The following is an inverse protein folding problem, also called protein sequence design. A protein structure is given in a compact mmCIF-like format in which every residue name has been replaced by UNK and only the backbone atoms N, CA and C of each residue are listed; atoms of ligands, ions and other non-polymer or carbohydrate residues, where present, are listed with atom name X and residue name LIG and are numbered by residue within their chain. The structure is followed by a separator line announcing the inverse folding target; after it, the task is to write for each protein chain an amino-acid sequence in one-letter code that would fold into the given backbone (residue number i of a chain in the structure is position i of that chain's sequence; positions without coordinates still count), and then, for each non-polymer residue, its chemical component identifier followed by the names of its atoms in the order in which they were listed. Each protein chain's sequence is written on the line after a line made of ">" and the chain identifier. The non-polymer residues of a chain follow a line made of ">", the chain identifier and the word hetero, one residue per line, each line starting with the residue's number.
data_IF_316277883497
#
_entry.id   IF_316277883497
#
_cell.length_a   1.000
_cell.length_b   1.000
_cell.length_c   1.000
_cell.angle_alpha   90.00
_cell.angle_beta   90.00
_cell.angle_gamma   90.00
#
_symmetry.space_group_name_H-M   'P 1'
#
loop_
_entity.id
_entity.type
_entity.pdbx_description
1 polymer ?
#
# COMPACT_ATOMS: atom_id res chain seq x y z
N UNK A 1 -14.47 24.12 -7.16
CA UNK A 1 -14.04 22.53 -7.29
C UNK A 1 -16.22 22.25 -7.65
N UNK A 2 -16.47 21.42 -8.69
CA UNK A 2 -17.52 21.18 -8.72
C UNK A 2 -17.75 20.12 -8.50
N UNK A 3 -19.19 19.14 -7.89
CA UNK A 3 -19.15 17.68 -7.44
C UNK A 3 -20.46 17.87 -8.25
N UNK A 4 -20.43 16.99 -8.73
CA UNK A 4 -21.25 16.55 -10.16
C UNK A 4 -22.14 14.91 -9.76
N UNK A 5 -23.35 15.04 -8.10
CA UNK A 5 -23.62 14.26 -7.85
C UNK A 5 -25.10 13.40 -8.23
N UNK A 6 -24.88 12.19 -8.24
CA UNK A 6 -26.47 11.53 -8.53
C UNK A 6 -27.54 12.00 -7.23
N UNK A 7 -28.93 11.79 -7.99
CA UNK A 7 -29.94 12.28 -7.21
C UNK A 7 -29.65 11.85 -5.63
N UNK A 8 -29.42 10.45 -5.87
CA UNK A 8 -29.31 9.69 -4.36
C UNK A 8 -28.30 10.51 -3.19
N UNK A 9 -27.15 11.17 -3.56
CA UNK A 9 -26.17 11.66 -3.15
C UNK A 9 -26.83 13.19 -2.54
N UNK A 10 -27.27 13.99 -3.75
CA UNK A 10 -27.98 15.12 -3.54
C UNK A 10 -28.60 15.14 -2.32
N UNK A 11 -29.91 13.97 -2.43
CA UNK A 11 -31.07 13.85 -1.25
C UNK A 11 -30.44 13.88 0.08
N UNK A 12 -29.35 12.56 0.03
CA UNK A 12 -28.52 12.30 1.49
C UNK A 12 -27.59 13.33 1.88
N UNK A 13 -27.23 14.68 1.14
CA UNK A 13 -26.50 15.91 1.67
C UNK A 13 -27.19 17.12 1.81
N UNK A 14 -28.70 17.24 1.50
CA UNK A 14 -29.68 17.92 1.45
C UNK A 14 -28.69 19.54 1.07
N UNK A 15 -28.26 19.50 -0.39
CA UNK A 15 -27.41 20.29 -0.69
C UNK A 15 -27.67 21.04 -1.35
N UNK A 16 -27.70 22.83 -1.75
CA UNK A 16 -28.25 23.29 -2.54
C UNK A 16 -27.30 23.43 -4.11
N UNK A 17 -28.23 22.94 -5.11
CA UNK A 17 -27.75 22.84 -6.23
C UNK A 17 -27.69 24.02 -6.71
N UNK A 18 -26.45 24.63 -7.30
CA UNK A 18 -25.80 25.80 -7.98
C UNK A 18 -25.80 25.36 -9.64
N UNK A 19 -26.02 26.43 -10.66
CA UNK A 19 -25.63 26.16 -12.09
C UNK A 19 -24.48 25.83 -12.43
N UNK A 20 -24.18 24.99 -13.46
CA UNK A 20 -22.51 24.52 -14.03
C UNK A 20 -22.08 25.63 -14.69
N UNK A 21 -21.44 26.34 -13.84
CA UNK A 21 -20.19 27.33 -14.70
C UNK A 21 -18.95 26.82 -15.38
N UNK A 22 -19.51 26.10 -16.16
CA UNK A 22 -18.22 25.44 -17.43
C UNK A 22 -16.82 25.18 -16.31
N UNK A 23 -16.80 24.87 -15.31
CA UNK A 23 -15.63 24.77 -14.73
C UNK A 23 -14.63 23.73 -15.36
N UNK A 24 -13.37 24.04 -15.22
CA UNK A 24 -12.67 22.75 -15.75
C UNK A 24 -12.68 21.36 -15.17
N UNK A 25 -12.66 20.78 -16.14
CA UNK A 25 -12.96 19.13 -16.49
C UNK A 25 -11.86 19.02 -14.75
N UNK A 26 -10.82 19.60 -14.59
CA UNK A 26 -9.39 18.84 -13.89
C UNK A 26 -10.05 19.41 -12.22
N UNK A 27 -10.76 20.25 -12.07
CA UNK A 27 -11.52 20.44 -10.55
C UNK A 27 -13.13 20.29 -10.44
N UNK A 28 -13.26 19.07 -11.93
CA UNK A 28 -15.08 18.39 -11.73
C UNK A 28 -14.78 16.92 -11.08
N UNK A 29 -15.89 16.74 -10.66
CA UNK A 29 -15.80 15.37 -10.10
C UNK A 29 -17.44 14.97 -10.10
N UNK A 30 -17.15 13.76 -10.92
CA UNK A 30 -18.66 12.64 -10.68
C UNK A 30 -19.11 12.53 -9.42
N UNK A 31 -19.59 12.35 -8.55
CA UNK A 31 -19.99 11.67 -6.94
C UNK A 31 -21.38 10.76 -6.69
N UNK A 32 -21.15 9.43 -6.44
CA UNK A 32 -22.23 9.13 -5.85
C UNK A 32 -22.22 7.94 -4.30
N UNK A 33 -22.65 7.71 -4.00
CA UNK A 33 -23.45 7.34 -2.54
C UNK A 33 -24.35 5.70 -3.02
N UNK A 34 -23.06 4.66 -2.31
CA UNK A 34 -23.82 3.17 -2.44
C UNK A 34 -23.54 2.81 -1.23
N UNK A 35 -24.00 1.47 -1.23
CA UNK A 35 -24.04 0.62 0.27
C UNK A 35 -22.99 -0.18 0.12
N UNK A 36 -21.88 -0.20 0.45
CA UNK A 36 -20.78 -1.60 0.99
C UNK A 36 -20.41 -2.37 2.34
N UNK A 37 -20.44 -3.49 2.28
CA UNK A 37 -20.41 -3.90 3.93
C UNK A 37 -21.77 -3.62 4.60
N UNK A 38 -22.79 -2.69 4.37
CA UNK A 38 -23.79 -2.50 5.07
C UNK A 38 -23.61 -0.74 5.72
N UNK A 39 -22.35 0.01 5.20
CA UNK A 39 -21.92 1.20 5.49
C UNK A 39 -22.25 2.16 4.54
N UNK A 40 -22.53 3.29 4.48
CA UNK A 40 -22.85 4.14 3.25
C UNK A 40 -21.03 4.54 3.07
N UNK A 41 -21.19 4.69 1.70
CA UNK A 41 -19.79 4.47 0.77
C UNK A 41 -19.97 5.87 -0.35
N UNK A 42 -19.22 6.76 -0.31
CA UNK A 42 -19.12 7.85 -1.13
C UNK A 42 -17.98 7.74 -2.04
N UNK A 43 -18.47 7.55 -3.44
CA UNK A 43 -17.45 7.64 -4.58
C UNK A 43 -17.12 8.72 -4.97
N UNK A 44 -16.00 9.36 -5.45
CA UNK A 44 -15.86 10.58 -6.27
C UNK A 44 -14.89 9.89 -7.45
N UNK A 45 -15.53 10.50 -8.36
CA UNK A 45 -14.11 10.26 -9.90
C UNK A 45 -14.42 11.55 -10.97
N UNK A 46 -12.76 11.90 -10.75
CA UNK A 46 -12.56 12.87 -12.36
C UNK A 46 -13.42 12.85 -13.30
N UNK A 47 -12.92 14.13 -13.71
CA UNK A 47 -14.06 14.36 -14.95
C UNK A 47 -13.27 14.44 -15.85
N UNK A 48 -11.52 14.43 -15.68
CA UNK A 48 -10.63 14.48 -16.61
C UNK A 48 -10.03 13.30 -16.55
N UNK A 49 -9.33 13.25 -15.43
CA UNK A 49 -8.35 12.01 -15.66
C UNK A 49 -8.71 10.27 -14.76
N UNK A 50 -9.89 10.61 -14.63
CA UNK A 50 -10.80 9.55 -14.05
C UNK A 50 -9.99 8.83 -12.62
N UNK A 51 -9.31 9.52 -12.04
CA UNK A 51 -9.15 9.21 -10.86
C UNK A 51 -10.20 9.45 -9.61
N UNK A 52 -9.48 8.15 -8.92
CA UNK A 52 -11.03 7.89 -7.56
C UNK A 52 -11.05 8.10 -6.66
N UNK A 53 -11.97 8.89 -5.63
CA UNK A 53 -11.17 8.88 -4.28
C UNK A 53 -12.75 8.21 -3.52
N UNK A 54 -12.36 7.40 -2.75
CA UNK A 54 -13.15 6.53 -1.83
C UNK A 54 -13.15 6.70 -0.01
N UNK A 55 -14.52 7.25 0.37
CA UNK A 55 -15.46 7.51 1.46
C UNK A 55 -15.68 6.29 2.11
N UNK A 56 -15.13 5.52 3.20
CA UNK A 56 -16.54 4.38 3.42
C UNK A 56 -16.56 4.99 4.87
N UNK A 57 -17.75 4.27 5.36
CA UNK A 57 -17.86 4.28 6.41
C UNK A 57 -18.90 5.36 7.03
N UNK A 58 -19.29 6.39 6.24
CA UNK A 58 -19.90 7.28 6.39
C UNK A 58 -21.02 7.13 7.28
N UNK A 59 -21.01 8.17 8.41
CA UNK A 59 -21.95 8.55 9.17
C UNK A 59 -22.68 9.74 9.48
N UNK A 60 -23.74 10.09 9.72
CA UNK A 60 -25.21 11.19 9.80
C UNK A 60 -24.30 12.71 9.78
N UNK A 61 -23.54 12.34 10.81
CA UNK A 61 -22.44 13.62 11.04
C UNK A 61 -21.50 14.05 10.42
N UNK A 62 -20.66 12.99 9.49
CA UNK A 62 -19.84 13.59 8.20
C UNK A 62 -20.46 13.46 6.69
N UNK A 63 -21.73 13.33 6.42
CA UNK A 63 -22.28 14.15 5.44
C UNK A 63 -22.67 15.69 5.95
N UNK A 64 -22.50 16.00 7.04
CA UNK A 64 -23.16 17.38 7.51
C UNK A 64 -21.62 18.32 7.07
N UNK A 65 -20.71 17.96 7.34
CA UNK A 65 -19.39 18.07 7.34
C UNK A 65 -18.75 18.26 5.49
N UNK A 66 -19.62 17.67 4.38
CA UNK A 66 -19.08 16.58 3.00
C UNK A 66 -17.87 17.88 2.91
N UNK A 67 -17.97 18.76 1.95
CA UNK A 67 -17.42 19.57 1.78
C UNK A 67 -15.43 19.22 2.25
N UNK A 68 -15.40 19.74 3.88
CA UNK A 68 -14.45 19.49 4.46
C UNK A 68 -13.79 18.29 4.22
N UNK A 69 -14.65 17.09 4.36
CA UNK A 69 -14.03 15.68 4.31
C UNK A 69 -14.10 15.41 2.89
N UNK A 70 -14.48 15.79 1.73
CA UNK A 70 -14.09 15.71 -0.11
C UNK A 70 -12.81 16.19 0.03
N UNK A 71 -12.09 17.70 0.30
CA UNK A 71 -11.28 18.37 0.09
C UNK A 71 -9.97 18.05 1.00
N UNK A 72 -10.23 17.45 2.10
CA UNK A 72 -9.17 16.53 2.90
C UNK A 72 -8.83 15.33 2.37
N UNK A 73 -9.72 14.80 1.76
CA UNK A 73 -9.62 13.36 0.95
C UNK A 73 -9.16 13.24 -0.46
N UNK A 74 -9.41 14.37 -0.68
CA UNK A 74 -8.47 14.83 -2.35
C UNK A 74 -6.98 14.78 -1.94
N UNK A 75 -6.88 15.52 -0.88
CA UNK A 75 -5.23 15.97 -0.38
C UNK A 75 -4.53 15.10 0.41
N UNK A 76 -5.22 14.31 1.21
CA UNK A 76 -4.59 13.22 2.07
C UNK A 76 -3.79 11.89 0.93
N UNK A 77 -5.27 11.95 -0.08
CA UNK A 77 -4.81 10.60 -1.19
C UNK A 77 -3.78 11.08 -2.24
N UNK A 78 -3.78 12.46 -2.44
CA UNK A 78 -2.69 13.07 -3.11
C UNK A 78 -1.40 13.23 -2.71
N UNK A 79 -1.09 13.95 -1.14
CA UNK A 79 0.08 12.93 -0.05
C UNK A 79 0.44 11.59 -0.48
N UNK A 80 -0.40 11.07 -0.30
CA UNK A 80 -0.13 9.26 -0.30
C UNK A 80 0.13 8.68 -1.57
N UNK A 81 -0.09 9.70 -2.64
CA UNK A 81 0.68 9.59 -3.84
C UNK A 81 2.04 10.17 -4.48
N UNK A 82 2.29 10.81 -3.20
CA UNK A 82 3.73 11.72 -3.06
C UNK A 82 3.78 12.73 -4.38
N UNK A 83 2.55 13.18 -4.45
CA UNK A 83 2.47 14.56 -5.54
C UNK A 83 2.91 15.73 -4.53
N UNK A 84 3.85 16.61 -5.27
CA UNK A 84 4.55 17.63 -5.27
C UNK A 84 3.21 18.90 -4.12
N UNK A 85 3.83 19.49 -3.37
CA UNK A 85 3.04 20.37 -2.27
C UNK A 85 2.80 21.64 -3.07
N UNK A 86 3.64 21.93 -3.80
CA UNK A 86 3.64 23.00 -4.53
C UNK A 86 2.22 22.81 -5.89
N UNK A 87 2.33 21.97 -6.34
CA UNK A 87 0.96 21.49 -7.23
C UNK A 87 -0.26 21.25 -6.27
N UNK A 88 0.16 20.69 -5.20
CA UNK A 88 -1.48 20.20 -4.42
C UNK A 88 -1.85 21.89 -4.13
N UNK A 89 -1.13 22.38 -3.60
CA UNK A 89 -1.29 23.79 -2.90
C UNK A 89 -2.48 24.68 -4.21
N UNK A 90 -1.17 24.95 -5.26
CA UNK A 90 -1.90 25.30 -6.29
C UNK A 90 -3.31 25.09 -7.10
N UNK A 91 -3.57 23.46 -6.86
CA UNK A 91 -4.91 22.77 -7.20
C UNK A 91 -5.85 23.13 -6.19
N UNK A 92 -5.87 23.20 -5.24
CA UNK A 92 -6.71 23.75 -4.44
C UNK A 92 -6.84 25.30 -4.44
N UNK A 93 -6.23 26.14 -4.71
CA UNK A 93 -6.20 27.43 -4.81
C UNK A 93 -6.94 27.48 -6.22
N UNK A 94 -6.99 26.95 -7.04
CA UNK A 94 -7.34 27.43 -8.32
C UNK A 94 -8.60 26.54 -8.28
N UNK A 95 -8.76 25.46 -7.81
CA UNK A 95 -9.97 24.61 -7.46
C UNK A 95 -11.01 25.54 -6.80
N UNK A 96 -10.85 26.15 -5.84
CA UNK A 96 -11.50 26.91 -4.87
C UNK A 96 -12.80 26.19 -3.90
N UNK A 97 -13.70 26.74 -3.57
CA UNK A 97 -14.38 25.99 -2.73
C UNK A 97 -15.68 24.91 -3.46
N UNK A 98 -16.30 24.17 -2.61
CA UNK A 98 -16.74 22.84 -3.20
C UNK A 98 -18.41 23.38 -3.62
N UNK A 99 -18.98 23.24 -4.74
CA UNK A 99 -20.34 23.47 -5.20
C UNK A 99 -20.56 22.37 -5.69
N UNK A 100 -22.42 21.96 -5.37
CA UNK A 100 -22.76 20.30 -5.88
C UNK A 100 -23.78 21.21 -7.45
N UNK A 101 -23.81 20.16 -7.91
CA UNK A 101 -24.39 20.31 -9.19
C UNK A 101 -25.16 18.66 -9.58
N UNK A 102 -25.73 18.41 -10.39
CA UNK A 102 -26.92 17.16 -10.58
C UNK A 102 -26.08 16.59 -11.72
N UNK A 103 -25.51 15.11 -11.67
CA UNK A 103 -25.27 14.66 -13.01
C UNK A 103 -25.70 13.99 -14.00
N UNK A 104 -25.81 14.80 -15.47
CA UNK A 104 -26.61 14.92 -16.58
C UNK A 104 -26.30 13.67 -17.58
N UNK A 105 -25.42 13.30 -17.71
CA UNK A 105 -25.05 11.98 -18.56
C UNK A 105 -24.63 10.74 -17.43
N UNK A 106 -25.57 9.45 -18.56
CA UNK A 106 -25.84 8.08 -18.37
C UNK A 106 -24.19 7.59 -18.25
N UNK A 107 -23.61 7.83 -18.54
CA UNK A 107 -22.06 7.43 -19.05
C UNK A 107 -21.38 7.52 -17.84
N UNK A 108 -21.34 8.70 -17.33
CA UNK A 108 -20.61 9.11 -15.78
C UNK A 108 -21.20 8.38 -14.44
N UNK A 109 -22.54 7.90 -14.41
CA UNK A 109 -23.18 7.27 -13.73
C UNK A 109 -22.88 5.43 -14.09
N UNK A 110 -22.57 5.28 -15.11
CA UNK A 110 -22.20 3.91 -15.26
C UNK A 110 -20.90 3.57 -14.83
N UNK A 111 -20.04 4.73 -15.12
CA UNK A 111 -18.39 4.64 -14.60
C UNK A 111 -18.84 4.16 -12.89
N UNK A 112 -19.16 5.50 -12.39
CA UNK A 112 -19.12 5.52 -11.18
C UNK A 112 -20.20 3.69 -10.55
N UNK A 113 -20.85 3.55 -10.76
CA UNK A 113 -21.18 1.82 -10.81
C UNK A 113 -20.22 0.82 -10.82
N UNK A 114 -19.44 1.14 -12.41
CA UNK A 114 -18.23 0.20 -12.37
C UNK A 114 -17.32 0.39 -11.43
N UNK A 115 -16.64 1.53 -10.44
CA UNK A 115 -16.01 1.68 -9.67
C UNK A 115 -16.85 1.04 -8.41
N UNK A 116 -17.97 1.36 -7.84
CA UNK A 116 -18.45 0.47 -6.53
C UNK A 116 -18.55 -0.40 -6.78
N UNK A 117 -18.60 -1.72 -7.68
CA UNK A 117 -18.20 -2.75 -8.37
C UNK A 117 -16.56 -3.11 -7.86
N UNK A 118 -15.73 -2.39 -8.48
CA UNK A 118 -14.44 -2.77 -7.54
C UNK A 118 -13.81 -2.20 -5.95
N UNK A 119 -15.12 -1.32 -5.80
CA UNK A 119 -14.56 -0.82 -4.75
C UNK A 119 -15.41 -2.19 -3.41
N UNK A 120 -16.58 -3.06 -4.20
CA UNK A 120 -16.73 -4.38 -3.44
C UNK A 120 -15.85 -5.69 -3.89
N UNK A 121 -15.33 -5.45 -4.99
CA UNK A 121 -14.15 -6.60 -5.50
C UNK A 121 -13.13 -6.53 -4.40
N UNK A 122 -12.77 -5.60 -3.45
CA UNK A 122 -11.26 -5.18 -2.73
C UNK A 122 -12.10 -4.92 -1.47
N UNK A 123 -12.82 -5.07 -1.16
CA UNK A 123 -13.78 -5.07 0.45
C UNK A 123 -12.50 -5.30 0.90
N UNK A 124 -11.85 -6.40 1.01
CA UNK A 124 -10.59 -6.77 2.22
C UNK A 124 -9.53 -5.37 2.18
N UNK A 125 -9.43 -5.06 1.36
CA UNK A 125 -8.55 -3.01 1.84
C UNK A 125 -9.07 -2.15 2.62
N UNK A 126 -10.49 -1.99 2.73
CA UNK A 126 -11.03 -1.18 3.45
C UNK A 126 -10.56 -1.17 4.93
N UNK A 127 -10.42 0.07 5.62
CA UNK A 127 -9.89 0.23 6.89
C UNK A 127 -11.09 0.62 7.30
N UNK A 128 -11.88 0.29 8.40
CA UNK A 128 -13.23 0.00 8.87
C UNK A 128 -12.68 1.44 9.82
N UNK A 129 -11.86 2.00 10.72
CA UNK A 129 -11.66 2.97 11.66
C UNK A 129 -11.11 3.80 10.64
N UNK A 130 -10.98 3.98 9.49
CA UNK A 130 -11.02 5.15 8.69
C UNK A 130 -11.88 5.84 7.21
N UNK A 131 -12.68 6.88 7.47
CA UNK A 131 -13.65 6.82 6.60
C UNK A 131 -12.31 7.56 5.15
N UNK A 132 -12.01 7.96 5.30
CA UNK A 132 -10.70 8.36 3.86
C UNK A 132 -10.30 7.29 3.63
N UNK A 133 -10.23 6.15 2.68
CA UNK A 133 -9.84 5.11 2.35
C UNK A 133 -8.65 5.35 1.28
N UNK A 134 -7.85 6.04 1.48
CA UNK A 134 -6.48 6.46 0.63
C UNK A 134 -5.76 5.41 -0.32
N UNK A 135 -5.54 4.13 0.60
CA UNK A 135 -4.70 2.68 -0.41
C UNK A 135 -5.46 2.45 -1.27
N UNK A 136 -7.09 1.77 -0.98
CA UNK A 136 -8.10 1.60 -1.72
C UNK A 136 -8.16 2.50 -3.38
N UNK A 137 -8.63 4.24 -3.07
CA UNK A 137 -8.58 4.61 -3.96
C UNK A 137 -7.27 4.97 -5.20
N UNK A 138 -6.07 4.95 -4.27
CA UNK A 138 -4.67 4.51 -4.94
C UNK A 138 -4.75 3.53 -5.80
N UNK A 139 -5.60 2.08 -5.41
CA UNK A 139 -5.53 0.84 -5.80
C UNK A 139 -6.18 0.81 -7.05
N UNK A 140 -7.44 1.31 -7.05
CA UNK A 140 -8.74 1.53 -7.69
C UNK A 140 -7.76 2.44 -8.67
N UNK A 141 -7.17 3.87 -8.93
CA UNK A 141 -6.72 4.69 -9.69
C UNK A 141 -5.58 3.59 -10.48
N UNK A 142 -4.82 2.67 -9.73
CA UNK A 142 -4.01 1.99 -11.27
C UNK A 142 -5.15 1.02 -12.46
N UNK A 143 -6.13 0.44 -12.14
CA UNK A 143 -6.84 0.05 -12.81
C UNK A 143 -7.39 0.59 -14.59
N UNK A 144 -6.82 -0.41 -15.15
CA UNK A 144 -6.53 -0.01 -17.17
C UNK A 144 -8.23 0.17 -16.85
N UNK A 145 -8.67 1.41 -17.38
CA UNK A 145 -10.10 1.66 -18.21
C UNK A 145 -9.96 1.83 -19.23
N UNK A 146 -11.24 1.82 -20.12
CA UNK A 146 -11.29 2.56 -21.69
C UNK A 146 -11.29 3.89 -21.37
N UNK A 147 -11.18 4.28 -22.73
CA UNK A 147 -10.57 5.98 -22.62
C UNK A 147 -12.14 6.39 -22.91
N UNK A 148 -13.19 5.80 -23.77
CA UNK A 148 -14.54 5.88 -23.98
C UNK A 148 -15.30 5.31 -24.59
N UNK A 149 -16.61 5.23 -24.79
CA UNK A 149 -17.45 4.16 -24.61
C UNK A 149 -16.97 3.81 -25.96
N UNK A 150 -16.70 2.10 -26.31
CA UNK A 150 -16.10 1.26 -27.56
C UNK A 150 -14.93 1.46 -27.61
N UNK A 151 -14.06 2.91 -27.52
CA UNK A 151 -12.98 2.64 -27.53
C UNK A 151 -12.24 1.28 -27.46
N UNK A 152 -11.06 1.10 -28.35
CA UNK A 152 -10.15 0.05 -28.14
C UNK A 152 -9.16 0.64 -27.02
N UNK A 153 -8.67 1.42 -26.80
CA UNK A 153 -7.70 2.72 -26.43
C UNK A 153 -8.40 3.16 -24.63
N UNK A 154 -7.00 2.51 -23.94
CA UNK A 154 -7.12 1.90 -22.78
C UNK A 154 -6.45 3.46 -21.75
N UNK A 155 -6.85 4.06 -20.67
CA UNK A 155 -5.62 4.44 -19.97
C UNK A 155 -5.77 3.86 -18.65
N UNK A 156 -4.76 4.06 -17.94
CA UNK A 156 -4.56 4.55 -15.87
C UNK A 156 -4.63 5.61 -15.56
N UNK A 157 -5.71 5.57 -14.75
CA UNK A 157 -6.01 6.78 -14.26
C UNK A 157 -5.23 8.19 -13.59
N UNK A 158 -4.32 6.98 -12.59
CA UNK A 158 -2.86 7.20 -11.97
C UNK A 158 -2.17 8.25 -13.08
N UNK A 159 -1.66 7.33 -14.40
CA UNK A 159 -0.85 8.43 -15.30
C UNK A 159 -1.10 9.17 -15.88
N UNK A 160 -2.61 9.20 -16.02
CA UNK A 160 -3.15 10.62 -16.54
C UNK A 160 -3.45 11.54 -15.88
N UNK A 161 -3.74 11.52 -14.47
CA UNK A 161 -3.69 12.62 -13.22
C UNK A 161 -2.67 12.99 -13.66
N UNK A 162 -1.11 12.55 -13.40
CA UNK A 162 0.23 12.89 -13.56
C UNK A 162 -0.03 13.69 -14.48
N UNK A 163 0.35 13.31 -15.63
CA UNK A 163 -0.02 14.30 -16.99
C UNK A 163 -0.42 15.42 -17.32
N UNK A 164 -1.83 15.53 -16.62
CA UNK A 164 -2.28 16.39 -16.33
C UNK A 164 -1.90 17.54 -15.59
N UNK A 165 -1.23 17.30 -14.11
CA UNK A 165 -0.86 17.76 -13.76
C UNK A 165 0.77 18.43 -14.16
N UNK A 166 1.30 17.83 -14.40
CA UNK A 166 2.46 18.44 -15.26
C UNK A 166 2.68 18.96 -16.42
N UNK A 167 1.49 19.20 -17.04
CA UNK A 167 1.02 19.86 -18.00
C UNK A 167 0.37 21.25 -18.07
N UNK A 168 0.34 21.70 -16.44
CA UNK A 168 -0.89 22.47 -16.33
C UNK A 168 0.31 23.27 -15.16
N UNK A 169 1.26 22.81 -14.65
CA UNK A 169 2.00 23.20 -13.40
C UNK A 169 3.51 23.25 -14.09
N UNK A 170 4.02 22.57 -14.86
CA UNK A 170 5.30 22.43 -15.70
C UNK A 170 6.50 22.17 -14.47
N UNK A 171 6.03 21.37 -13.53
CA UNK A 171 6.58 20.96 -12.05
C UNK A 171 6.80 19.68 -12.49
N UNK A 172 7.71 18.85 -11.74
CA UNK A 172 7.92 17.52 -11.52
C UNK A 172 6.37 17.38 -10.24
N UNK A 173 5.82 16.33 -10.81
CA UNK A 173 4.48 15.66 -10.12
C UNK A 173 4.77 15.08 -9.13
N UNK A 174 6.11 13.96 -9.19
CA UNK A 174 6.12 13.43 -7.70
C UNK A 174 7.10 13.93 -7.09
N UNK A 175 7.51 14.21 -5.99
CA UNK A 175 8.44 14.79 -5.28
C UNK A 175 7.86 13.87 -3.62
N UNK A 176 8.72 12.77 -3.67
CA UNK A 176 8.35 12.22 -1.98
C UNK A 176 9.67 12.37 -1.24
N UNK A 177 9.96 12.20 0.07
CA UNK A 177 10.71 11.69 0.83
C UNK A 177 10.79 10.37 1.13
N UNK A 178 11.85 9.89 1.14
CA UNK A 178 12.26 8.49 0.63
C UNK A 178 13.00 8.00 2.05
N UNK A 179 13.36 6.89 2.31
CA UNK A 179 14.68 6.12 3.39
C UNK A 179 15.01 4.72 2.21
N UNK A 180 16.31 4.92 2.30
CA UNK A 180 17.18 3.76 2.27
C UNK A 180 17.38 2.78 3.25
N UNK A 181 16.80 1.44 2.99
CA UNK A 181 16.60 0.86 3.93
C UNK A 181 17.30 -0.36 3.73
N UNK A 182 18.07 -1.42 4.34
CA UNK A 182 18.76 -2.93 4.06
C UNK A 182 17.74 -3.38 5.65
N UNK A 183 17.47 -4.36 4.43
CA UNK A 183 16.65 -5.69 5.29
C UNK A 183 17.41 -7.06 5.24
N UNK A 184 17.71 -7.83 6.33
CA UNK A 184 19.00 -8.66 6.31
C UNK A 184 17.81 -9.60 7.25
N UNK A 185 18.05 -10.62 6.69
CA UNK A 185 17.18 -12.27 7.03
C UNK A 185 18.56 -12.67 7.77
N UNK A 186 17.57 -12.87 9.21
CA UNK A 186 18.43 -13.24 10.31
C UNK A 186 18.99 -14.92 10.39
N UNK A 187 20.48 -15.43 9.53
CA UNK A 187 20.28 -16.96 9.80
C UNK A 187 21.91 -16.99 9.88
N UNK A 188 22.74 -17.52 10.50
CA UNK A 188 23.86 -17.74 11.13
C UNK A 188 24.53 -17.92 10.19
N UNK A 189 24.36 -18.91 9.20
CA UNK A 189 25.57 -19.72 8.00
C UNK A 189 25.41 -19.26 6.97
N UNK A 190 24.31 -17.83 6.91
CA UNK A 190 23.66 -17.52 5.40
C UNK A 190 24.01 -16.15 5.70
N UNK A 191 24.38 -15.52 4.27
CA UNK A 191 24.23 -13.71 4.18
C UNK A 191 23.45 -13.41 3.03
N UNK A 192 21.59 -13.18 3.57
CA UNK A 192 20.73 -13.09 3.24
C UNK A 192 20.20 -11.64 3.16
N UNK A 193 20.31 -10.96 2.44
CA UNK A 193 19.57 -9.31 2.84
C UNK A 193 19.48 -8.67 1.07
N UNK A 194 18.70 -7.84 1.76
CA UNK A 194 18.07 -6.95 0.35
C UNK A 194 17.92 -5.23 0.93
N UNK A 195 18.10 -4.32 -0.07
CA UNK A 195 18.09 -3.19 -0.03
C UNK A 195 17.11 -2.76 -0.91
N UNK A 196 16.68 -1.52 -0.41
CA UNK A 196 15.39 -0.70 -0.76
C UNK A 196 15.49 0.95 -0.91
N UNK A 197 14.87 1.60 -1.56
CA UNK A 197 13.97 2.93 -1.41
C UNK A 197 12.84 3.15 -1.09
N UNK A 198 12.70 3.29 0.09
CA UNK A 198 11.15 3.09 0.31
C UNK A 198 10.64 4.87 0.37
N UNK A 199 9.73 5.05 -0.49
CA UNK A 199 8.98 6.62 0.29
C UNK A 199 8.35 6.46 1.66
N UNK A 200 8.16 7.42 2.00
CA UNK A 200 8.17 7.29 3.61
C UNK A 200 6.36 7.47 3.97
N UNK A 201 5.75 7.67 3.02
CA UNK A 201 4.61 7.50 2.83
C UNK A 201 3.34 5.83 2.46
N UNK A 202 4.41 5.19 2.24
CA UNK A 202 4.24 3.59 1.97
C UNK A 202 3.59 3.52 3.45
N UNK A 203 2.89 2.42 3.41
CA UNK A 203 2.09 1.76 4.50
C UNK A 203 2.56 0.56 5.03
N UNK A 204 2.82 0.51 6.33
CA UNK A 204 3.37 -1.36 6.71
C UNK A 204 3.00 -2.28 6.17
N UNK A 205 1.36 -2.84 5.82
CA UNK A 205 0.81 -3.56 4.88
C UNK A 205 1.97 -3.61 3.11
N UNK A 206 2.09 -2.23 3.22
CA UNK A 206 2.94 -2.39 1.57
C UNK A 206 3.85 -2.47 1.88
N UNK A 207 4.94 -2.11 2.80
CA UNK A 207 5.81 -3.25 3.25
C UNK A 207 6.14 -4.28 3.19
N UNK A 208 5.26 -5.14 4.10
CA UNK A 208 5.03 -6.16 4.63
C UNK A 208 4.73 -6.74 2.76
N UNK A 209 4.47 -6.57 1.49
CA UNK A 209 4.24 -7.10 0.53
C UNK A 209 5.43 -6.86 -0.28
N UNK A 210 6.21 -6.00 -0.07
CA UNK A 210 7.60 -5.66 -0.60
C UNK A 210 8.57 -6.57 -0.26
N UNK A 211 8.82 -7.30 0.45
CA UNK A 211 9.26 -7.98 1.56
C UNK A 211 9.29 -9.40 1.19
N UNK A 212 7.52 -9.91 1.24
CA UNK A 212 7.32 -11.11 0.81
C UNK A 212 7.54 -11.12 -0.75
N UNK A 213 7.80 -10.28 -1.61
CA UNK A 213 8.12 -10.27 -2.89
C UNK A 213 9.84 -10.40 -3.38
N UNK A 214 10.48 -9.47 -2.38
CA UNK A 214 11.68 -9.21 -2.51
C UNK A 214 12.31 -10.64 -1.88
N UNK A 215 11.66 -11.01 -1.11
CA UNK A 215 12.21 -12.71 -0.90
C UNK A 215 11.69 -13.88 -1.18
N UNK A 216 10.82 -13.69 -1.86
CA UNK A 216 9.98 -14.49 -3.06
C UNK A 216 9.15 -15.72 -2.11
N UNK A 217 8.48 -14.75 -1.13
CA UNK A 217 7.56 -15.92 -0.30
C UNK A 217 6.45 -15.64 -0.79
N UNK A 218 5.21 -16.20 -0.05
CA UNK A 218 3.81 -16.77 -0.98
C UNK A 218 3.14 -15.92 0.25
N UNK A 219 3.04 -14.86 1.55
CA UNK A 219 2.35 -14.48 2.28
C UNK A 219 1.18 -15.46 2.86
N UNK A 220 1.51 -16.67 3.47
CA UNK A 220 0.59 -17.35 3.74
C UNK A 220 0.52 -17.23 5.26
N UNK A 221 1.27 -16.99 5.69
CA UNK A 221 1.68 -16.67 7.66
C UNK A 221 0.57 -15.41 8.03
N UNK A 222 1.33 -15.30 9.29
CA UNK A 222 1.29 -13.39 10.14
C UNK A 222 2.18 -13.27 10.13
N UNK A 223 2.46 -12.04 10.46
CA UNK A 223 3.79 -11.47 10.72
C UNK A 223 3.34 -9.74 11.63
N UNK A 224 4.49 -9.17 11.73
CA UNK A 224 4.86 -7.99 12.72
C UNK A 224 5.96 -7.11 12.82
N UNK A 225 5.65 -6.49 13.45
CA UNK A 225 7.01 -5.32 13.02
C UNK A 225 7.12 -4.96 14.73
N UNK A 226 8.29 -5.13 15.39
CA UNK A 226 8.94 -4.59 16.21
C UNK A 226 9.55 -3.78 16.04
N UNK A 227 9.23 -1.91 16.51
CA UNK A 227 10.34 -0.78 16.40
C UNK A 227 10.68 -0.49 17.58
N UNK A 228 11.97 0.03 17.32
CA UNK A 228 12.77 0.12 17.97
C UNK A 228 13.32 1.37 18.64
N UNK A 229 13.60 1.76 19.87
CA UNK A 229 13.86 3.28 20.26
C UNK A 229 15.24 2.68 20.12
N UNK A 230 15.62 4.55 20.00
CA UNK A 230 17.43 5.02 20.31
C UNK A 230 18.24 4.74 21.47
N UNK A 231 17.14 4.70 22.32
CA UNK A 231 17.35 4.84 23.57
C UNK A 231 17.44 3.24 24.86
N UNK A 232 18.60 2.71 25.02
CA UNK A 232 18.79 1.56 25.93
C UNK A 232 19.00 0.20 25.45
N UNK A 233 20.38 -0.47 25.16
CA UNK A 233 20.89 -1.75 25.32
C UNK A 233 20.10 -2.29 25.99
N UNK A 234 19.57 -3.35 25.85
CA UNK A 234 18.98 -4.36 26.72
C UNK A 234 20.22 -5.39 27.29
N UNK A 235 20.20 -5.67 28.39
CA UNK A 235 21.03 -6.54 29.17
C UNK A 235 20.67 -8.14 28.31
N UNK A 236 22.06 -8.80 27.75
CA UNK A 236 21.96 -9.60 26.74
C UNK A 236 21.49 -10.83 27.12
N UNK A 237 20.78 -10.86 28.49
CA UNK A 237 20.67 -11.73 29.20
C UNK A 237 19.03 -12.24 28.81
N UNK A 238 17.83 -11.16 27.79
CA UNK A 238 17.03 -11.64 26.76
C UNK A 238 17.29 -11.65 25.81
N UNK A 239 18.22 -12.53 25.41
CA UNK A 239 19.04 -13.08 23.90
C UNK A 239 17.82 -13.91 22.92
N UNK A 240 16.99 -14.78 24.26
CA UNK A 240 16.09 -15.31 23.77
C UNK A 240 14.58 -14.64 23.87
N UNK A 241 14.23 -13.61 23.75
CA UNK A 241 13.37 -13.21 24.06
C UNK A 241 12.29 -12.61 22.65
N UNK A 242 11.52 -12.73 22.04
CA UNK A 242 11.11 -13.02 20.51
C UNK A 242 11.14 -11.40 20.34
N UNK A 243 11.27 -10.35 21.34
CA UNK A 243 11.35 -9.03 21.14
C UNK A 243 12.69 -8.36 20.75
N UNK A 244 13.76 -8.98 21.26
CA UNK A 244 14.71 -9.04 21.37
C UNK A 244 15.25 -8.62 19.70
N UNK A 245 16.64 -7.78 19.95
CA UNK A 245 17.17 -6.94 18.79
C UNK A 245 18.32 -7.23 18.81
N UNK A 246 19.38 -7.59 18.36
CA UNK A 246 20.91 -8.48 18.18
C UNK A 246 21.68 -7.65 18.91
N UNK A 247 21.59 -6.17 18.21
CA UNK A 247 22.55 -5.14 19.08
C UNK A 247 21.86 -4.44 20.14
N UNK A 248 20.96 -5.56 21.12
CA UNK A 248 20.19 -4.80 22.38
C UNK A 248 19.16 -3.72 22.12
N UNK A 249 18.49 -3.25 21.03
CA UNK A 249 17.64 -2.09 20.99
C UNK A 249 16.53 -2.93 21.91
N UNK A 250 15.92 -1.38 22.49
CA UNK A 250 14.64 -2.12 23.27
C UNK A 250 13.31 -1.60 22.48
N UNK A 251 12.67 -2.56 22.54
CA UNK A 251 11.10 -2.65 21.37
C UNK A 251 10.60 -1.44 21.89
N UNK A 252 9.85 -0.43 21.40
CA UNK A 252 9.24 0.77 21.76
C UNK A 252 7.52 0.28 21.05
N UNK A 253 7.07 -0.38 20.67
CA UNK A 253 5.83 -0.66 19.87
C UNK A 253 6.27 -2.09 18.74
N UNK A 254 4.80 -2.57 18.84
CA UNK A 254 4.40 -3.59 18.20
C UNK A 254 3.43 -3.40 16.89
N UNK A 255 3.96 -3.13 15.85
CA UNK A 255 2.91 -3.44 14.60
C UNK A 255 2.34 -4.77 14.06
N UNK A 256 1.48 -5.18 14.25
CA UNK A 256 1.08 -6.56 14.30
C UNK A 256 0.10 -6.39 12.54
N UNK A 257 -0.19 -7.51 12.29
CA UNK A 257 -0.86 -7.84 10.99
C UNK A 257 -2.38 -7.97 10.83
N UNK A 258 -2.67 -8.50 12.46
CA UNK A 258 -4.33 -9.11 13.02
C UNK A 258 -4.01 -8.82 14.49
N UNK A 259 -5.65 -8.77 14.85
CA UNK A 259 -5.87 -8.28 16.50
C UNK A 259 -5.84 -9.59 17.19
N UNK A 260 -5.97 -10.42 16.39
CA UNK A 260 -5.52 -12.03 17.51
C UNK A 260 -3.77 -11.85 17.90
N UNK A 261 -2.54 -11.37 16.72
CA UNK A 261 -1.57 -11.50 16.59
C UNK A 261 -1.16 -11.37 18.61
N UNK A 262 -0.36 -12.76 19.04
CA UNK A 262 -1.06 -12.91 20.66
C UNK A 262 -0.51 -11.57 21.49
N UNK A 263 -0.82 -11.39 22.98
CA UNK A 263 -0.71 -10.53 23.74
C UNK A 263 0.84 -10.62 23.76
N UNK A 264 1.38 -9.49 23.72
CA UNK A 264 3.14 -9.75 24.14
C UNK A 264 2.77 -9.30 25.31
N UNK A 265 3.79 -10.73 25.87
CA UNK A 265 3.58 -11.12 27.29
C UNK A 265 4.46 -9.72 28.02
N UNK A 266 4.97 -8.90 27.40
CA UNK A 266 5.95 -7.45 28.40
C UNK A 266 4.89 -5.82 28.54
N UNK A 267 3.53 -6.39 28.06
CA UNK A 267 2.58 -4.86 28.35
C UNK A 267 3.33 -3.99 27.30
N UNK A 268 3.71 -3.73 26.01
CA UNK A 268 3.95 -3.74 25.03
C UNK A 268 2.81 -2.97 24.09
N UNK A 269 3.05 -1.52 23.71
CA UNK A 269 1.89 -1.00 22.89
C UNK A 269 2.10 -1.83 21.65
N UNK A 270 0.60 -2.39 21.55
CA UNK A 270 0.48 -3.05 20.17
C UNK A 270 -1.01 -2.27 19.00
N UNK A 271 -0.83 -2.27 18.31
CA UNK A 271 -1.31 -1.65 16.81
C UNK A 271 -1.37 -2.44 15.57
N UNK A 272 -2.70 -2.24 14.89
CA UNK A 272 -2.46 -2.92 13.42
C UNK A 272 -1.71 -2.24 12.11
N UNK A 273 -1.49 -2.48 11.30
CA UNK A 273 -0.73 -2.27 10.27
C UNK A 273 -1.41 -1.28 8.99
N UNK A 274 -2.64 -1.61 9.31
CA UNK A 274 -3.66 -1.34 8.60
C UNK A 274 -3.93 0.62 8.31
N UNK A 275 -3.01 0.76 7.20
CA UNK A 275 -3.38 2.37 6.76
C UNK A 275 -2.12 3.11 7.70
N UNK A 276 -1.29 2.65 8.75
CA UNK A 276 0.07 3.31 9.62
C UNK A 276 1.20 3.57 8.32
N UNK A 277 1.19 4.77 8.33
CA UNK A 277 2.37 5.02 7.28
C UNK A 277 3.94 5.05 7.77
N UNK A 278 5.03 4.70 7.16
CA UNK A 278 6.54 4.59 7.94
C UNK A 278 6.79 6.17 7.95
N UNK A 279 6.02 7.69 7.80
CA UNK A 279 5.73 8.72 8.24
C UNK A 279 5.78 8.86 9.48
N UNK A 280 4.56 7.55 9.75
CA UNK A 280 3.39 8.06 10.93
C UNK A 280 4.47 7.79 12.38
N UNK A 281 4.82 6.66 12.03
CA UNK A 281 5.73 5.42 12.94
C UNK A 281 7.54 5.41 12.07
N UNK A 282 8.14 6.59 12.08
CA UNK A 282 9.54 6.27 11.65
C UNK A 282 9.69 5.61 12.54
N UNK A 283 11.51 4.61 11.88
CA UNK A 283 12.24 3.84 13.13
C UNK A 283 13.48 4.27 12.28
N UNK A 284 15.05 4.04 13.07
CA UNK A 284 16.02 3.77 12.60
C UNK A 284 16.41 2.15 12.67
N UNK A 285 15.87 1.42 13.48
CA UNK A 285 15.82 -0.03 13.81
C UNK A 285 14.25 -0.54 13.75
N UNK A 286 13.88 -1.65 13.22
CA UNK A 286 13.05 -2.49 13.28
C UNK A 286 13.25 -3.80 12.85
N UNK A 287 12.69 -4.67 13.20
CA UNK A 287 12.33 -6.31 13.59
C UNK A 287 10.80 -6.82 12.74
N UNK A 288 11.16 -6.78 11.37
CA UNK A 288 9.86 -7.74 10.75
C UNK A 288 10.09 -9.41 10.94
N UNK A 289 9.41 -10.05 11.68
CA UNK A 289 9.34 -11.30 12.03
C UNK A 289 7.96 -12.02 10.90
N UNK A 290 8.30 -13.22 10.15
CA UNK A 290 7.44 -13.51 9.16
C UNK A 290 7.37 -14.97 9.80
N UNK A 291 5.84 -15.57 9.54
CA UNK A 291 5.88 -16.88 10.34
C UNK A 291 5.96 -17.07 11.87
N UNK A 292 5.15 -16.91 12.42
CA UNK A 292 5.24 -17.48 13.80
C UNK A 292 5.95 -18.60 14.07
N UNK A 293 5.05 -19.75 13.26
CA UNK A 293 6.27 -21.30 13.15
C UNK A 293 7.49 -21.12 12.69
N UNK A 294 7.68 -21.09 11.24
CA UNK A 294 9.22 -21.37 11.28
C UNK A 294 10.52 -19.86 11.47
N UNK A 295 9.51 -18.60 12.04
CA UNK A 295 9.90 -17.39 12.87
C UNK A 295 11.51 -16.70 11.70
N UNK A 296 11.40 -16.20 10.81
CA UNK A 296 11.77 -15.74 10.08
C UNK A 296 11.95 -14.67 10.29
N UNK A 297 12.99 -14.20 11.04
CA UNK A 297 13.46 -12.58 11.18
C UNK A 297 14.04 -11.51 10.41
N UNK A 298 13.80 -10.50 10.07
CA UNK A 298 14.61 -9.81 9.58
C UNK A 298 14.73 -8.63 10.17
N UNK A 299 16.29 -8.08 10.31
CA UNK A 299 16.63 -6.50 10.71
C UNK A 299 16.22 -5.93 9.52
N UNK A 300 15.45 -4.77 10.17
CA UNK A 300 15.70 -3.95 9.18
C UNK A 300 16.43 -2.46 9.81
N UNK A 301 17.53 -1.70 8.67
CA UNK A 301 18.21 -0.66 9.29
C UNK A 301 18.10 0.32 8.42
N UNK A 302 17.59 1.76 8.72
CA UNK A 302 17.35 2.67 7.72
C UNK A 302 19.09 3.17 7.48
N UNK A 303 19.34 3.26 6.30
CA UNK A 303 21.31 3.58 6.05
C UNK A 303 21.17 5.26 5.29
N UNK A 304 19.84 5.84 5.52
CA UNK A 304 19.86 7.20 5.14
C UNK A 304 18.23 7.78 4.95
N UNK A 305 18.38 8.97 4.35
CA UNK A 305 16.98 9.91 3.41
C UNK A 305 17.18 10.38 2.11
N UNK A 306 16.46 10.59 1.55
CA UNK A 306 16.11 11.16 0.09
C UNK A 306 14.97 12.18 0.19
N UNK A 307 15.64 13.54 0.16
CA UNK A 307 14.28 14.52 0.33
C UNK A 307 13.39 14.58 -0.76
N UNK A 308 13.95 14.84 -2.14
CA UNK A 308 13.70 15.01 -3.75
C UNK A 308 13.26 13.55 -4.58
N UNK A 309 12.77 12.29 -3.65
CA UNK A 309 12.60 11.11 -4.32
C UNK A 309 11.31 11.33 -6.04
N UNK A 310 11.70 10.85 -6.73
CA UNK A 310 10.70 10.79 -8.12
C UNK A 310 9.86 9.96 -8.48
N UNK A 311 9.61 9.34 -7.41
CA UNK A 311 9.23 7.73 -7.61
C UNK A 311 8.20 7.48 -6.32
N UNK A 312 7.14 7.21 -6.52
CA UNK A 312 6.05 7.39 -5.29
C UNK A 312 5.40 6.16 -4.69
N UNK A 313 6.62 5.05 -5.03
CA UNK A 313 6.52 3.59 -4.65
C UNK A 313 7.84 2.79 -4.10
N UNK A 314 8.13 1.98 -3.63
CA UNK A 314 9.33 1.27 -3.30
C UNK A 314 9.92 0.53 -3.98
N UNK A 315 11.21 0.65 -4.21
CA UNK A 315 11.93 0.29 -5.62
C UNK A 315 13.31 -0.76 -4.68
N UNK A 316 13.54 -1.62 -5.29
CA UNK A 316 14.51 -2.22 -5.23
C UNK A 316 15.94 -1.83 -5.76
N UNK A 317 17.27 -1.89 -4.89
CA UNK A 317 18.44 -1.49 -5.01
C UNK A 317 19.30 -2.73 -5.27
N UNK A 318 19.23 -3.61 -4.36
CA UNK A 318 20.65 -4.43 -4.83
C UNK A 318 20.30 -5.81 -3.64
N UNK A 319 20.96 -6.32 -3.44
CA UNK A 319 20.56 -7.91 -2.59
C UNK A 319 21.75 -8.53 -2.80
N UNK A 320 21.71 -9.70 -1.75
CA UNK A 320 22.41 -11.13 -1.87
C UNK A 320 22.00 -12.23 -1.36
N UNK A 321 22.51 -13.55 -1.27
CA UNK A 321 21.75 -14.98 -0.93
C UNK A 321 20.74 -15.14 -1.50
N UNK A 322 20.65 -16.41 -1.56
CA UNK A 322 19.32 -17.87 -2.11
C UNK A 322 18.47 -17.28 -0.15
N UNK A 323 16.56 -17.25 -0.75
CA UNK A 323 15.37 -17.20 0.06
C UNK A 323 15.51 -18.71 0.63
N UNK A 324 15.27 -18.72 1.93
CA UNK A 324 14.30 -20.48 2.25
C UNK A 324 13.43 -20.18 1.58
N UNK A 325 13.06 -21.48 1.13
CA UNK A 325 11.34 -21.98 0.86
C UNK A 325 10.60 -21.42 1.75
N UNK A 326 9.10 -21.32 1.28
CA UNK A 326 7.99 -21.04 2.18
C UNK A 326 7.86 -22.90 3.00
N UNK A 327 7.36 -22.90 4.35
CA UNK A 327 7.29 -24.21 5.31
C UNK A 327 7.96 -25.11 5.28
N UNK A 328 9.74 -24.54 5.32
CA UNK A 328 10.96 -25.46 4.93
C UNK A 328 11.44 -25.60 6.35
N UNK A 329 10.76 -25.26 7.85
CA UNK A 329 10.74 -25.53 9.01
C UNK A 329 11.98 -24.79 9.62
N UNK A 330 11.90 -23.60 9.21
CA UNK A 330 12.59 -22.28 9.76
C UNK A 330 14.07 -22.55 9.36
N UNK A 331 15.54 -21.96 10.15
CA UNK A 331 16.82 -22.09 9.97
C UNK A 331 17.32 -23.57 9.46
N UNK A 332 17.07 -24.18 10.86
CA UNK A 332 17.51 -25.53 10.68
C UNK A 332 16.98 -27.01 9.53
N UNK A 333 15.53 -26.53 9.49
CA UNK A 333 14.69 -26.56 8.15
C UNK A 333 15.68 -26.58 6.54
N UNK A 334 15.80 -25.33 6.77
CA UNK A 334 16.64 -24.67 5.79
C UNK A 334 17.89 -25.35 5.15
N UNK A 335 19.02 -25.88 6.33
CA UNK A 335 19.87 -26.04 6.57
C UNK A 335 19.53 -27.93 5.94
N UNK A 336 19.16 -28.50 6.19
CA UNK A 336 18.28 -30.16 6.25
C UNK A 336 18.16 -29.93 4.63
N UNK A 337 17.29 -28.97 4.64
CA UNK A 337 17.01 -28.65 2.59
C UNK A 337 18.04 -28.60 1.70
N UNK A 338 18.74 -27.50 2.37
CA UNK A 338 20.04 -27.27 1.33
C UNK A 338 21.08 -28.88 1.12
N UNK A 339 21.32 -29.49 2.27
CA UNK A 339 22.19 -30.66 2.72
C UNK A 339 21.34 -31.66 1.35
N UNK A 340 20.42 -32.00 1.51
CA UNK A 340 19.75 -32.92 1.12
C UNK A 340 19.49 -32.61 -0.88
N UNK A 341 19.26 -31.59 -0.98
CA UNK A 341 19.37 -31.09 -2.71
C UNK A 341 20.62 -31.04 -3.22
N UNK A 342 21.70 -31.26 -2.24
CA UNK A 342 23.41 -31.08 -2.54
C UNK A 342 24.19 -32.35 -3.07
N UNK A 343 23.23 -33.49 -2.46
CA UNK A 343 23.55 -34.39 -2.66
C UNK A 343 22.77 -35.62 -3.52
N UNK A 344 22.95 -36.09 -4.61
CA UNK A 344 21.96 -36.89 -5.80
C UNK A 344 21.70 -37.71 -5.12
N UNK A 345 22.52 -38.47 -4.20
CA UNK A 345 22.59 -40.00 -3.82
C UNK A 345 21.87 -40.19 -2.74
N UNK A 346 21.02 -38.90 -2.23
CA UNK A 346 20.27 -38.94 -1.34
C UNK A 346 18.68 -39.54 -1.85
N UNK A 347 18.14 -40.32 -1.34
CA UNK A 347 17.07 -41.00 -1.56
C UNK A 347 15.90 -39.95 -1.49
N UNK A 348 16.07 -38.92 -0.95
CA UNK A 348 14.14 -37.50 -0.80
C UNK A 348 14.82 -36.06 -1.94
N UNK A 349 16.46 -36.48 -2.08
CA UNK A 349 16.78 -35.72 -3.28
C UNK A 349 15.84 -35.14 -4.28
N UNK A 350 15.36 -35.69 -5.27
CA UNK A 350 14.01 -35.38 -6.37
C UNK A 350 12.89 -34.99 -5.52
N UNK A 351 12.29 -35.08 -4.81
CA UNK A 351 10.91 -35.01 -3.91
C UNK A 351 11.24 -33.31 -3.14
N UNK A 352 12.32 -33.23 -2.41
CA UNK A 352 12.63 -32.06 -2.12
C UNK A 352 13.14 -30.81 -3.38
N UNK A 353 13.69 -31.21 -3.81
CA UNK A 353 13.26 -30.08 -5.22
C UNK A 353 12.22 -29.88 -5.67
N UNK A 354 11.70 -30.84 -6.02
CA UNK A 354 10.18 -30.63 -6.63
C UNK A 354 9.32 -29.46 -5.92
N UNK A 355 9.53 -30.44 -4.12
CA UNK A 355 8.12 -29.27 -3.55
C UNK A 355 9.09 -27.87 -3.19
N UNK A 356 10.07 -27.91 -3.49
CA UNK A 356 10.70 -26.39 -3.18
C UNK A 356 10.54 -25.63 -4.44
N UNK A 357 10.86 -26.04 -6.09
CA UNK A 357 10.50 -25.83 -7.00
C UNK A 357 8.56 -24.85 -6.79
N UNK A 358 7.63 -25.92 -5.96
CA UNK A 358 6.38 -25.76 -6.32
C UNK A 358 6.34 -24.22 -4.65
N UNK A 359 7.02 -24.65 -4.09
CA UNK A 359 7.14 -23.01 -3.75
C UNK A 359 8.26 -21.69 -3.92
N UNK A 360 8.65 -22.14 -5.34
CA UNK A 360 9.21 -21.41 -5.70
C UNK A 360 10.69 -20.86 -5.48
N UNK A 361 11.39 -21.89 -4.74
CA UNK A 361 12.57 -21.43 -4.62
C UNK A 361 13.51 -21.80 -5.83
N UNK A 362 14.76 -20.76 -5.15
CA UNK A 362 15.64 -20.35 -6.59
C UNK A 362 16.80 -19.20 -6.20
N UNK A 363 17.75 -20.00 -6.99
CA UNK A 363 18.92 -19.56 -6.68
C UNK A 363 18.85 -17.88 -6.79
N UNK A 364 19.27 -17.30 -5.93
CA UNK A 364 19.34 -15.36 -5.53
C UNK A 364 19.77 -14.86 -7.06
N UNK A 365 18.11 -14.13 -8.39
CA UNK A 365 18.79 -13.20 -9.62
C UNK A 365 17.95 -11.60 -8.88
N UNK A 366 19.14 -11.08 -8.58
CA UNK A 366 18.68 -9.34 -8.96
C UNK A 366 17.42 -9.05 -9.60
N UNK A 367 17.74 -9.18 -10.99
CA UNK A 367 16.85 -8.91 -11.82
C UNK A 367 15.70 -9.30 -11.49
N UNK A 368 15.22 -10.82 -11.36
CA UNK A 368 14.03 -11.61 -11.27
C UNK A 368 13.34 -10.43 -9.80
N UNK A 369 14.22 -10.64 -8.93
CA UNK A 369 13.39 -10.25 -7.71
C UNK A 369 13.10 -8.20 -7.76
N UNK A 370 13.77 -7.78 -8.19
CA UNK A 370 13.66 -6.65 -9.15
C UNK A 370 12.06 -6.24 -9.93
N UNK A 371 12.03 -7.69 -10.56
CA UNK A 371 10.92 -7.56 -11.40
C UNK A 371 9.55 -8.26 -9.87
N UNK A 372 10.23 -9.38 -9.47
CA UNK A 372 8.26 -8.72 -8.73
C UNK A 372 8.38 -7.60 -7.58
N UNK A 373 9.13 -7.39 -7.50
CA UNK A 373 8.68 -6.08 -6.87
C UNK A 373 7.99 -4.40 -7.22
N UNK A 374 8.65 -4.70 -8.76
CA UNK A 374 8.05 -3.55 -9.70
C UNK A 374 6.15 -4.01 -9.85
N UNK A 375 6.46 -5.26 -10.45
CA UNK A 375 5.24 -5.85 -10.63
C UNK A 375 3.75 -5.43 -9.65
N UNK A 376 4.21 -5.29 -8.29
CA UNK A 376 3.44 -5.06 -7.26
C UNK A 376 2.65 -3.46 -7.65
N UNK A 377 3.28 -2.81 -8.15
CA UNK A 377 3.24 -1.73 -8.59
C UNK A 377 2.38 -1.32 -10.01
N UNK A 378 2.92 -2.36 -10.51
CA UNK A 378 2.49 -2.34 -12.06
C UNK A 378 1.09 -2.46 -12.67
N UNK A 379 0.44 -1.80 -13.54
CA UNK A 379 -1.32 -1.60 -14.06
C UNK A 379 -1.77 -2.76 -13.33
N UNK A 380 -2.86 -3.02 -12.73
CA UNK A 380 -3.53 -4.08 -12.57
C UNK A 380 -4.60 -4.23 -13.82
N UNK A 381 -4.95 -5.23 -14.46
CA UNK A 381 -5.85 -5.39 -15.38
C UNK A 381 -6.70 -6.45 -14.75
N UNK A 382 -8.00 -6.16 -14.07
CA UNK A 382 -9.26 -6.94 -13.38
C UNK A 382 -9.49 -7.70 -14.41
N UNK A 383 -9.77 -9.08 -14.27
CA UNK A 383 -10.19 -10.17 -14.91
C UNK A 383 -11.45 -9.32 -15.70
N UNK A 384 -11.53 -9.66 -16.85
CA UNK A 384 -12.41 -9.27 -17.65
C UNK A 384 -13.75 -10.26 -17.47
N UNK A 385 -14.79 -10.12 -16.65
CA UNK A 385 -16.16 -10.82 -16.91
C UNK A 385 -16.65 -10.83 -17.82
N UNK A 386 -16.30 -11.65 -18.75
CA UNK A 386 -17.40 -11.81 -20.04
C UNK A 386 -18.47 -12.07 -19.58
#
# INVERSE_FOLDING_TARGET
>A
MLIKCTKKLLDTLDAKVTEDHQESLMFSWHANVVTVNRRKTVILLNDLNRYVIVLYGLKKKDFSNMDKLILRAINDVFEDECLNEDIINAYFQEAGGITYTTTKDRSSTSRLNRVADWVNQFYDLLIEDSVIQSSLSMRISRILVSESKGSKDYIVPVDLLHKNLEESYSQPVIKCKAVVMKVTLDLDNFDVWRRFIVPVNTTYTVLHKVLQKAFVWRDYHLHHYYIYGDQGIVDTSMINHPNFHKEGYLPILNIVSDEYAFNDPDDLEMIWENGVRLSEIPFEHAKYTYDFGDNWQHYIEVEGTIEDFDCNHPVFVDGSGDTPPEDVGGESGYENFLAIISDPDEEEHEDFKLWAEEQRFRKYDPVFVKKEVEDLFRRYKPPINE
#
